data_IF_440437457764
#
_entry.id   IF_440437457764
#
_cell.length_a   1.000
_cell.length_b   1.000
_cell.length_c   1.000
_cell.angle_alpha   90.00
_cell.angle_beta   90.00
_cell.angle_gamma   90.00
#
_symmetry.space_group_name_H-M   'P 1'
#
loop_
_entity.id
_entity.type
_entity.pdbx_description
1 polymer ?
#
# COMPACT_ATOMS: atom_id res chain seq x y z
N UNK A 1 -54.90 23.02 21.93
CA UNK A 1 -53.95 23.10 22.15
C UNK A 1 -53.74 23.44 24.17
N UNK A 2 -54.48 24.71 23.84
CA UNK A 2 -54.41 25.42 25.21
C UNK A 2 -54.90 24.81 26.36
N UNK A 3 -55.72 24.22 26.31
CA UNK A 3 -56.64 23.07 27.50
C UNK A 3 -56.43 22.01 27.65
N UNK A 4 -55.32 21.20 26.40
CA UNK A 4 -54.39 20.27 26.74
C UNK A 4 -53.20 20.43 27.63
N UNK A 5 -52.78 21.61 27.45
CA UNK A 5 -51.25 21.93 28.12
C UNK A 5 -51.40 23.35 29.18
N UNK A 6 -52.47 23.17 29.76
CA UNK A 6 -52.81 24.40 31.02
C UNK A 6 -53.82 23.44 32.24
N UNK A 7 -54.29 22.43 31.42
CA UNK A 7 -54.98 21.38 32.34
C UNK A 7 -55.36 21.94 33.95
N UNK A 8 -54.17 21.95 34.63
CA UNK A 8 -54.33 22.25 35.77
C UNK A 8 -54.40 23.80 36.06
N UNK A 9 -53.95 24.41 35.46
CA UNK A 9 -54.49 25.86 35.38
C UNK A 9 -55.68 26.34 35.18
N UNK A 10 -56.43 25.79 34.40
CA UNK A 10 -57.56 25.84 34.00
C UNK A 10 -58.70 24.88 35.06
N UNK A 11 -58.76 23.84 35.86
CA UNK A 11 -58.87 23.05 36.98
C UNK A 11 -58.80 23.85 38.10
N UNK A 12 -57.84 25.03 38.30
CA UNK A 12 -57.78 25.43 39.21
C UNK A 12 -58.33 27.02 39.54
N UNK A 13 -58.83 27.33 38.15
CA UNK A 13 -59.47 28.42 38.05
C UNK A 13 -61.09 27.97 38.03
N UNK A 14 -61.53 27.17 37.36
CA UNK A 14 -62.72 26.25 37.32
C UNK A 14 -62.92 25.93 38.91
N UNK A 15 -62.15 25.21 39.61
CA UNK A 15 -62.61 25.29 41.00
C UNK A 15 -62.45 26.28 42.24
N UNK A 16 -62.12 27.55 41.92
CA UNK A 16 -62.04 28.66 42.22
C UNK A 16 -63.34 29.84 41.78
N UNK A 17 -63.83 29.33 40.63
CA UNK A 17 -65.19 30.33 40.35
C UNK A 17 -65.88 29.39 40.82
N UNK A 18 -66.37 27.75 40.77
CA UNK A 18 -67.41 27.24 41.28
C UNK A 18 -67.31 27.40 42.98
N UNK A 19 -66.39 27.52 43.61
CA UNK A 19 -66.58 27.04 45.07
C UNK A 19 -67.21 28.76 45.56
N UNK A 20 -67.09 29.65 44.79
CA UNK A 20 -67.25 31.34 45.18
C UNK A 20 -68.58 31.09 44.99
N UNK A 21 -69.24 30.42 43.93
CA UNK A 21 -70.78 30.77 43.05
C UNK A 21 -71.29 29.77 44.01
N UNK A 22 -71.38 27.99 44.39
CA UNK A 22 -71.83 27.45 45.63
C UNK A 22 -71.49 27.68 47.02
N UNK A 23 -70.71 28.53 47.13
CA UNK A 23 -70.36 28.90 48.78
C UNK A 23 -72.14 29.70 49.15
N UNK A 24 -73.04 30.13 48.69
CA UNK A 24 -74.38 30.97 49.07
C UNK A 24 -75.36 29.84 49.13
N UNK A 25 -74.77 28.22 48.43
CA UNK A 25 -75.86 27.16 48.50
C UNK A 25 -74.99 26.06 49.63
N UNK A 26 -74.06 26.17 50.45
CA UNK A 26 -73.29 25.64 51.62
C UNK A 26 -72.50 24.60 51.14
N UNK A 27 -72.28 24.33 49.98
CA UNK A 27 -71.60 23.35 49.61
C UNK A 27 -69.78 23.69 49.05
N UNK A 28 -69.05 23.09 49.32
CA UNK A 28 -67.64 23.54 48.97
C UNK A 28 -67.06 22.64 48.13
N UNK A 29 -66.53 23.17 47.11
CA UNK A 29 -65.80 22.29 45.55
C UNK A 29 -64.35 22.13 46.09
N UNK A 30 -64.09 20.55 46.64
CA UNK A 30 -62.65 20.61 46.84
C UNK A 30 -62.16 20.48 45.28
N UNK A 31 -62.44 19.65 45.05
CA UNK A 31 -61.67 19.49 43.21
C UNK A 31 -61.98 19.26 41.85
N UNK A 32 -61.46 20.12 41.08
CA UNK A 32 -62.53 20.27 39.66
C UNK A 32 -61.18 19.25 38.89
N UNK A 33 -61.40 18.44 37.84
CA UNK A 33 -60.83 17.84 36.63
C UNK A 33 -61.75 17.96 35.64
N UNK A 34 -61.19 17.96 34.44
CA UNK A 34 -61.37 17.98 33.17
C UNK A 34 -61.01 16.53 32.05
N UNK A 35 -62.40 15.82 32.51
CA UNK A 35 -62.19 14.67 31.79
C UNK A 35 -61.59 14.69 30.27
N UNK A 36 -62.67 14.62 29.67
CA UNK A 36 -62.39 15.01 28.21
C UNK A 36 -63.08 16.11 27.61
N UNK A 37 -62.53 16.46 26.39
CA UNK A 37 -62.87 17.83 25.48
C UNK A 37 -62.43 17.38 24.43
N UNK A 38 -63.63 17.24 23.79
CA UNK A 38 -63.68 16.77 22.19
C UNK A 38 -63.31 18.57 21.34
N UNK A 39 -62.60 18.54 20.56
CA UNK A 39 -62.32 19.72 19.77
C UNK A 39 -63.60 19.34 18.40
N UNK A 40 -64.34 20.34 17.92
CA UNK A 40 -64.47 20.28 16.63
C UNK A 40 -64.20 19.62 15.69
N UNK A 41 -64.85 18.81 14.61
CA UNK A 41 -64.03 17.86 13.37
C UNK A 41 -63.41 18.79 12.85
N UNK A 42 -63.20 20.13 12.33
CA UNK A 42 -62.16 20.72 11.79
C UNK A 42 -61.36 20.97 12.39
N UNK A 43 -60.76 21.34 13.41
CA UNK A 43 -59.45 21.45 14.64
C UNK A 43 -58.71 20.26 14.98
N UNK A 44 -59.50 19.26 14.86
CA UNK A 44 -59.04 18.42 15.06
C UNK A 44 -58.58 17.46 13.73
N UNK A 45 -59.41 17.48 12.46
CA UNK A 45 -58.14 17.12 11.00
C UNK A 45 -57.01 18.29 11.05
N UNK A 46 -57.05 19.27 11.22
CA UNK A 46 -55.73 20.53 11.31
C UNK A 46 -54.68 20.01 12.27
N UNK A 47 -55.04 19.96 13.26
CA UNK A 47 -54.22 19.12 14.76
C UNK A 47 -53.20 18.16 13.92
N UNK A 48 -54.38 16.99 13.07
CA UNK A 48 -53.95 16.09 12.87
C UNK A 48 -52.70 15.95 11.93
N UNK A 49 -53.12 16.53 10.93
CA UNK A 49 -52.44 17.09 9.72
C UNK A 49 -50.91 17.66 10.14
N UNK A 50 -51.24 19.07 10.96
CA UNK A 50 -50.03 19.32 11.26
C UNK A 50 -49.44 18.45 12.34
N UNK A 51 -49.60 17.91 13.18
CA UNK A 51 -48.83 16.61 14.19
C UNK A 51 -47.89 15.69 12.96
N UNK A 52 -48.41 15.20 11.80
CA UNK A 52 -47.92 14.72 11.05
C UNK A 52 -47.01 15.18 9.91
N UNK A 53 -46.94 16.09 9.23
CA UNK A 53 -46.11 16.85 8.67
C UNK A 53 -44.74 17.33 9.52
N UNK A 54 -45.15 17.56 11.10
CA UNK A 54 -44.13 17.88 11.67
C UNK A 54 -43.09 16.23 12.19
N UNK A 55 -44.16 15.20 12.70
CA UNK A 55 -43.55 14.29 12.20
C UNK A 55 -42.56 13.70 11.03
N UNK A 56 -43.28 13.70 9.64
CA UNK A 56 -42.67 13.90 8.49
C UNK A 56 -41.29 14.44 8.41
N UNK A 57 -41.37 16.07 8.84
CA UNK A 57 -40.52 16.62 8.55
C UNK A 57 -39.41 15.92 9.90
N UNK A 58 -39.64 15.66 11.01
CA UNK A 58 -38.50 14.87 11.53
C UNK A 58 -38.05 13.98 11.28
N UNK A 59 -38.97 12.96 10.79
CA UNK A 59 -38.41 11.64 10.14
C UNK A 59 -37.47 12.07 8.89
N UNK A 60 -37.84 12.45 8.01
CA UNK A 60 -36.90 13.56 7.12
C UNK A 60 -35.54 13.85 7.59
N UNK A 61 -35.73 14.66 8.36
CA UNK A 61 -34.25 15.05 8.89
C UNK A 61 -33.02 13.88 9.49
N UNK A 62 -33.84 13.01 10.34
CA UNK A 62 -33.22 11.92 10.80
C UNK A 62 -33.07 10.86 10.12
N UNK A 63 -33.19 11.22 8.62
CA UNK A 63 -33.11 9.80 7.85
C UNK A 63 -31.85 10.86 7.08
N UNK A 64 -31.79 12.17 6.88
CA UNK A 64 -30.79 12.27 5.90
C UNK A 64 -29.91 12.99 6.86
N UNK A 65 -29.79 12.94 8.06
CA UNK A 65 -29.09 12.78 9.38
C UNK A 65 -27.43 11.62 9.37
N UNK A 66 -28.81 10.33 9.27
CA UNK A 66 -28.20 8.82 9.47
C UNK A 66 -27.94 8.50 8.31
N UNK A 67 -28.21 9.32 6.94
CA UNK A 67 -27.18 8.71 5.41
C UNK A 67 -26.11 9.41 5.10
N UNK A 68 -26.16 10.69 6.09
CA UNK A 68 -25.08 11.54 6.06
C UNK A 68 -23.44 10.80 7.13
N UNK A 69 -24.40 10.31 8.15
CA UNK A 69 -23.24 9.69 8.50
C UNK A 69 -22.96 8.77 8.47
N UNK A 70 -23.78 7.85 7.80
CA UNK A 70 -23.51 6.14 7.04
C UNK A 70 -22.67 6.64 5.86
N UNK A 71 -22.33 7.27 5.03
CA UNK A 71 -21.89 8.07 3.97
C UNK A 71 -20.30 8.48 4.98
N UNK A 72 -20.06 8.73 5.64
CA UNK A 72 -19.21 9.77 6.41
C UNK A 72 -18.25 8.19 6.43
N UNK A 73 -18.87 7.33 7.54
CA UNK A 73 -18.13 6.48 8.31
C UNK A 73 -17.85 5.38 6.88
N UNK A 74 -18.60 5.18 5.80
CA UNK A 74 -18.38 4.35 4.79
C UNK A 74 -16.95 5.03 4.64
N UNK A 75 -17.15 5.96 4.30
CA UNK A 75 -15.37 6.97 3.34
C UNK A 75 -14.72 6.66 4.02
N UNK A 76 -14.41 7.07 5.37
CA UNK A 76 -13.62 6.83 6.89
C UNK A 76 -12.82 5.35 6.32
N UNK A 77 -14.16 4.34 6.62
CA UNK A 77 -13.35 2.68 6.45
C UNK A 77 -13.15 2.31 5.45
N UNK A 78 -13.31 2.82 4.18
CA UNK A 78 -12.40 2.88 3.15
C UNK A 78 -11.09 3.10 2.62
N UNK A 79 -11.08 4.89 3.53
CA UNK A 79 -9.45 5.18 3.48
C UNK A 79 -8.77 4.69 4.70
N UNK A 80 -9.29 3.90 5.97
CA UNK A 80 -8.23 3.07 6.28
C UNK A 80 -8.44 1.92 5.95
N UNK A 81 -8.76 1.43 5.45
CA UNK A 81 -8.45 0.03 4.78
C UNK A 81 -7.47 0.30 3.82
N UNK A 82 -7.55 1.39 2.78
CA UNK A 82 -6.38 1.40 1.65
C UNK A 82 -5.06 1.74 2.47
N UNK A 83 -5.32 2.46 3.22
CA UNK A 83 -3.73 2.92 4.15
C UNK A 83 -3.41 1.19 5.10
N UNK A 84 -3.99 0.81 5.36
CA UNK A 84 -4.15 -0.56 6.38
C UNK A 84 -2.89 -1.66 5.18
N UNK A 85 -4.03 -1.70 4.08
CA UNK A 85 -3.39 -2.17 2.89
C UNK A 85 -2.19 -2.15 1.90
N UNK A 86 -1.84 -0.67 1.77
CA UNK A 86 -1.05 0.15 1.69
C UNK A 86 0.18 -0.27 2.61
N UNK A 87 0.36 -0.40 3.92
CA UNK A 87 1.26 -0.34 5.03
C UNK A 87 1.73 -1.64 4.93
N UNK A 88 0.63 -2.90 4.83
CA UNK A 88 0.69 -4.05 4.97
C UNK A 88 1.56 -4.45 3.69
N UNK A 89 1.59 -3.92 2.57
CA UNK A 89 2.00 -4.32 1.57
C UNK A 89 3.33 -3.54 1.49
N UNK A 90 3.72 -2.40 2.01
CA UNK A 90 5.18 -1.88 2.09
C UNK A 90 6.22 -3.21 3.48
N UNK A 91 5.46 -2.88 4.49
CA UNK A 91 5.87 -4.12 5.70
C UNK A 91 6.24 -5.52 4.98
N UNK A 92 5.65 -6.26 4.07
CA UNK A 92 5.47 -7.46 3.13
C UNK A 92 7.04 -7.39 2.29
N UNK A 93 6.88 -5.81 1.46
CA UNK A 93 7.97 -5.72 0.70
C UNK A 93 9.48 -5.95 1.45
N UNK A 94 9.64 -5.19 2.46
CA UNK A 94 10.65 -4.84 3.49
C UNK A 94 11.27 -5.98 3.99
N UNK A 95 10.20 -6.90 4.73
CA UNK A 95 10.09 -8.40 5.26
C UNK A 95 10.87 -9.52 4.11
N UNK A 96 10.13 -9.18 2.95
CA UNK A 96 10.82 -9.98 1.76
C UNK A 96 12.13 -9.53 1.47
N UNK A 97 12.91 -8.44 1.34
CA UNK A 97 13.32 -8.15 1.02
C UNK A 97 14.83 -8.18 2.15
N UNK A 98 14.47 -7.93 3.33
CA UNK A 98 15.12 -8.32 4.27
C UNK A 98 15.77 -9.96 4.63
N UNK A 99 15.02 -10.70 4.54
CA UNK A 99 14.87 -12.23 4.15
C UNK A 99 15.53 -12.77 3.14
N UNK A 100 15.44 -12.61 1.59
CA UNK A 100 16.70 -12.69 0.85
C UNK A 100 17.74 -12.41 1.02
N UNK A 101 18.04 -10.49 1.38
CA UNK A 101 19.35 -10.43 1.99
C UNK A 101 20.01 -11.37 2.92
N UNK A 102 19.24 -11.57 4.23
CA UNK A 102 20.13 -12.58 5.37
C UNK A 102 20.10 -14.11 4.29
N UNK A 103 19.73 -14.69 4.03
CA UNK A 103 19.54 -16.03 3.02
C UNK A 103 20.41 -15.76 2.24
N UNK A 104 20.75 -14.62 1.35
CA UNK A 104 22.48 -14.89 0.68
C UNK A 104 23.38 -14.43 1.29
N UNK A 105 23.31 -13.89 2.41
CA UNK A 105 24.69 -13.49 3.40
C UNK A 105 25.03 -15.15 3.95
N UNK A 106 23.63 -15.84 4.38
CA UNK A 106 23.89 -17.22 4.93
C UNK A 106 24.58 -18.27 3.81
N UNK A 107 24.33 -18.38 2.56
CA UNK A 107 24.61 -19.13 1.63
C UNK A 107 26.34 -18.70 1.72
N UNK A 108 26.35 -17.20 1.41
CA UNK A 108 27.53 -17.35 0.86
C UNK A 108 28.55 -17.34 1.85
N UNK A 109 28.24 -17.12 3.65
CA UNK A 109 28.94 -17.63 4.51
C UNK A 109 29.28 -19.19 4.23
N UNK A 110 28.06 -19.93 3.99
CA UNK A 110 28.15 -21.42 3.78
C UNK A 110 29.26 -21.90 3.15
N UNK A 111 29.41 -21.32 2.13
CA UNK A 111 29.85 -21.34 0.71
C UNK A 111 31.32 -21.42 1.10
N UNK A 112 32.11 -19.83 1.76
CA UNK A 112 32.97 -19.39 2.17
C UNK A 112 33.81 -20.51 3.16
N UNK A 113 33.15 -20.82 4.09
CA UNK A 113 32.89 -21.64 5.17
C UNK A 113 33.60 -23.42 4.51
N UNK A 114 33.12 -23.90 3.85
CA UNK A 114 33.14 -25.05 2.72
C UNK A 114 34.44 -25.23 2.35
N UNK A 115 34.63 -23.94 1.32
CA UNK A 115 35.91 -23.64 0.58
C UNK A 115 37.05 -23.16 1.47
N UNK A 116 37.11 -23.42 3.39
CA UNK A 116 37.86 -22.97 3.96
C UNK A 116 37.93 -24.45 4.43
N UNK A 117 37.42 -25.11 4.64
CA UNK A 117 37.74 -26.51 5.50
C UNK A 117 38.59 -27.24 3.93
N UNK A 118 37.55 -27.15 2.83
CA UNK A 118 38.53 -27.90 1.66
C UNK A 118 40.50 -27.21 1.88
N UNK A 119 40.47 -26.03 1.60
CA UNK A 119 41.49 -25.54 1.81
C UNK A 119 43.07 -26.03 2.82
N UNK A 120 42.16 -26.09 4.12
CA UNK A 120 43.01 -26.09 5.22
C UNK A 120 43.05 -28.39 4.75
N UNK A 121 42.15 -28.80 4.51
CA UNK A 121 41.89 -30.28 3.93
C UNK A 121 43.37 -30.21 3.02
N UNK A 122 43.17 -29.77 2.54
CA UNK A 122 44.16 -30.09 0.55
C UNK A 122 45.58 -29.61 1.15
N UNK A 123 45.86 -28.70 2.16
CA UNK A 123 47.28 -28.67 2.65
C UNK A 123 48.60 -29.98 2.86
N UNK A 124 47.46 -30.75 3.30
CA UNK A 124 48.38 -32.14 3.69
C UNK A 124 48.28 -32.89 2.42
N UNK A 125 47.63 -32.56 0.95
CA UNK A 125 47.85 -33.15 0.11
C UNK A 125 49.49 -32.64 -0.68
N UNK A 126 50.33 -33.83 -0.99
CA UNK A 126 51.11 -33.55 -1.93
C UNK A 126 50.91 -33.03 -3.48
N UNK A 127 52.30 -32.54 -4.18
CA UNK A 127 51.43 -31.34 -5.14
C UNK A 127 50.73 -32.54 -6.61
N UNK A 128 51.62 -33.83 -6.20
CA UNK A 128 50.74 -35.30 -7.25
C UNK A 128 49.77 -35.33 -7.06
N UNK A 129 49.14 -35.72 -5.78
CA UNK A 129 47.27 -35.23 -5.57
C UNK A 129 47.27 -34.25 -6.02
N UNK A 130 47.22 -33.06 -5.85
CA UNK A 130 46.25 -32.13 -6.28
C UNK A 130 46.32 -32.27 -7.88
N UNK A 131 47.21 -32.53 -8.41
CA UNK A 131 47.15 -32.46 -10.15
C UNK A 131 46.84 -33.95 -10.87
N UNK A 132 46.32 -35.06 -9.33
CA UNK A 132 45.58 -35.98 -10.42
C UNK A 132 44.44 -35.91 -9.83
N UNK A 133 43.96 -35.06 -8.82
CA UNK A 133 42.47 -34.60 -8.45
C UNK A 133 42.06 -33.44 -9.42
N UNK A 134 43.09 -32.48 -9.86
CA UNK A 134 42.74 -31.30 -10.92
C UNK A 134 42.08 -31.89 -12.40
N UNK A 135 43.12 -33.11 -12.53
CA UNK A 135 42.65 -33.80 -14.02
C UNK A 135 41.34 -34.59 -14.12
N UNK A 136 41.13 -35.58 -12.59
CA UNK A 136 39.97 -35.65 -12.59
C UNK A 136 38.49 -35.12 -12.84
N UNK A 137 38.73 -33.90 -12.16
CA UNK A 137 37.83 -33.17 -12.16
C UNK A 137 37.65 -32.89 -13.38
N UNK A 138 39.05 -32.36 -14.19
CA UNK A 138 39.02 -31.85 -15.98
C UNK A 138 38.11 -32.86 -16.51
N UNK A 139 38.13 -33.79 -16.34
CA UNK A 139 37.63 -35.44 -16.98
C UNK A 139 36.16 -35.36 -16.37
N UNK A 140 35.70 -35.14 -15.40
CA UNK A 140 34.42 -35.13 -14.94
C UNK A 140 33.62 -33.96 -15.44
N UNK A 141 34.16 -33.00 -15.47
CA UNK A 141 33.25 -31.60 -16.32
C UNK A 141 33.69 -31.74 -17.84
N UNK A 142 34.27 -32.48 -18.53
CA UNK A 142 34.58 -32.97 -20.20
C UNK A 142 33.25 -33.65 -20.17
N UNK A 143 32.74 -34.90 -19.09
CA UNK A 143 31.83 -35.76 -19.51
C UNK A 143 30.26 -35.34 -19.15
N UNK A 144 30.16 -33.72 -17.94
CA UNK A 144 29.00 -33.36 -18.87
C UNK A 144 28.46 -33.06 -19.87
N UNK A 145 27.37 -33.00 -20.21
CA UNK A 145 26.17 -32.73 -21.68
C UNK A 145 26.79 -31.35 -21.91
N UNK A 146 27.29 -30.52 -21.48
CA UNK A 146 26.94 -28.85 -22.25
C UNK A 146 28.30 -28.92 -23.59
N UNK A 147 27.39 -28.88 -24.35
CA UNK A 147 28.03 -28.79 -25.68
C UNK A 147 29.14 -27.56 -26.13
N UNK A 148 29.17 -26.75 -25.16
CA UNK A 148 29.92 -24.96 -25.54
C UNK A 148 31.14 -25.04 -24.17
N UNK A 149 32.06 -25.46 -24.74
CA UNK A 149 33.73 -25.64 -23.81
C UNK A 149 34.37 -24.44 -23.45
N UNK A 150 33.77 -23.56 -23.00
CA UNK A 150 34.83 -22.23 -22.86
C UNK A 150 36.67 -22.03 -21.84
N UNK A 151 37.44 -22.39 -22.82
CA UNK A 151 38.26 -22.23 -21.81
C UNK A 151 39.13 -20.93 -20.98
N UNK A 152 39.04 -21.18 -20.47
CA UNK A 152 39.60 -19.78 -19.62
C UNK A 152 41.21 -19.63 -19.99
N UNK A 153 41.76 -18.46 -20.39
CA UNK A 153 43.37 -18.51 -20.64
C UNK A 153 44.13 -18.98 -19.64
N UNK A 154 43.90 -19.16 -18.37
CA UNK A 154 44.53 -19.86 -17.66
C UNK A 154 44.93 -21.56 -17.96
N UNK A 155 44.28 -22.38 -18.76
CA UNK A 155 44.59 -23.71 -19.04
C UNK A 155 45.54 -23.39 -19.73
N UNK A 156 46.14 -22.58 -20.45
CA UNK A 156 47.35 -22.38 -21.33
C UNK A 156 48.50 -22.33 -20.64
N UNK A 157 48.18 -21.69 -19.37
CA UNK A 157 49.68 -21.55 -18.02
C UNK A 157 50.07 -22.59 -17.58
N UNK A 158 49.02 -23.62 -17.56
CA UNK A 158 48.88 -24.87 -17.04
C UNK A 158 49.50 -25.84 -17.85
N UNK A 159 48.79 -25.72 -19.19
CA UNK A 159 50.06 -26.76 -20.34
C UNK A 159 51.59 -25.73 -20.56
N UNK A 160 52.11 -24.80 -20.37
CA UNK A 160 53.13 -24.08 -20.61
C UNK A 160 54.03 -24.94 -19.11
N UNK A 161 53.58 -24.47 -17.94
CA UNK A 161 53.82 -25.28 -16.61
C UNK A 161 54.19 -27.03 -17.18
N UNK A 162 53.21 -27.24 -17.43
CA UNK A 162 53.67 -28.62 -17.64
C UNK A 162 54.72 -28.96 -19.05
N UNK A 163 54.42 -28.24 -19.69
CA UNK A 163 55.31 -28.34 -20.83
C UNK A 163 57.36 -28.01 -20.21
N UNK A 164 57.10 -27.30 -19.52
CA UNK A 164 58.26 -27.22 -18.68
C UNK A 164 58.86 -28.04 -17.96
N UNK A 165 57.81 -28.80 -17.01
CA UNK A 165 57.86 -30.18 -16.41
C UNK A 165 58.30 -31.42 -17.24
N UNK A 166 57.96 -31.31 -18.46
CA UNK A 166 58.72 -32.17 -19.82
C UNK A 166 59.73 -32.16 -20.28
N UNK A 167 59.99 -31.07 -20.20
CA UNK A 167 61.37 -30.50 -20.04
C UNK A 167 61.79 -29.79 -22.03
N UNK A 168 60.55 -29.30 -22.32
CA UNK A 168 60.30 -28.30 -23.44
C UNK A 168 61.54 -26.92 -22.86
N UNK A 169 62.27 -27.09 -23.76
CA UNK A 169 63.37 -25.76 -23.30
C UNK A 169 62.64 -24.68 -24.15
N UNK A 170 62.73 -23.34 -23.71
CA UNK A 170 61.46 -22.15 -24.18
C UNK A 170 61.78 -21.74 -25.86
N UNK A 171 61.38 -21.22 -26.40
CA UNK A 171 61.43 -20.03 -26.90
C UNK A 171 60.86 -19.08 -26.33
N UNK A 172 61.78 -17.63 -26.29
CA UNK A 172 61.47 -16.61 -25.84
C UNK A 172 60.55 -16.13 -26.82
N UNK A 173 59.28 -15.92 -25.79
CA UNK A 173 58.12 -14.71 -26.44
C UNK A 173 58.43 -14.06 -25.65
N UNK A 174 58.65 -12.54 -25.90
CA UNK A 174 58.53 -11.23 -24.61
C UNK A 174 57.33 -11.06 -24.05
N UNK A 175 57.65 -10.76 -23.25
CA UNK A 175 56.64 -10.73 -22.18
C UNK A 175 55.75 -9.33 -22.57
N UNK A 176 54.91 -8.84 -23.25
CA UNK A 176 54.26 -7.80 -23.15
C UNK A 176 53.36 -7.65 -22.06
N UNK A 177 53.64 -7.48 -20.94
CA UNK A 177 52.30 -6.80 -20.18
C UNK A 177 51.63 -6.08 -21.00
N UNK A 178 50.65 -6.59 -21.37
CA UNK A 178 49.05 -6.02 -21.98
C UNK A 178 48.43 -5.92 -20.84
N UNK A 179 48.64 -5.38 -19.48
CA UNK A 179 47.06 -5.40 -18.87
C UNK A 179 45.96 -5.44 -19.81
N UNK A 180 44.67 -6.45 -19.27
CA UNK A 180 43.57 -5.94 -20.20
C UNK A 180 43.14 -4.87 -19.15
N UNK A 181 43.20 -4.02 -19.32
CA UNK A 181 42.61 -3.13 -19.43
C UNK A 181 41.53 -3.50 -19.82
N UNK A 182 40.16 -3.75 -18.99
CA UNK A 182 38.51 -3.63 -19.12
C UNK A 182 38.22 -2.56 -19.90
N UNK A 183 38.15 -2.62 -20.80
CA UNK A 183 37.20 -1.69 -21.89
C UNK A 183 36.28 -1.14 -20.70
N UNK A 184 36.04 0.57 -20.79
CA UNK A 184 35.70 0.92 -19.76
C UNK A 184 33.69 1.50 -20.29
N UNK A 185 34.03 0.50 -21.32
CA UNK A 185 32.98 0.72 -22.47
C UNK A 185 31.53 -0.34 -21.94
N UNK A 186 31.54 -1.18 -20.78
CA UNK A 186 30.82 -1.52 -20.05
C UNK A 186 29.60 -1.46 -19.48
N UNK A 187 30.20 0.39 -18.62
CA UNK A 187 29.66 1.03 -18.19
C UNK A 187 29.64 2.03 -18.95
N UNK A 188 28.41 1.93 -19.88
CA UNK A 188 28.19 3.40 -20.61
C UNK A 188 28.31 5.13 -19.62
N UNK A 189 29.33 6.13 -20.42
CA UNK A 189 29.30 7.38 -19.73
C UNK A 189 28.82 7.63 -18.66
N UNK A 190 29.12 7.94 -17.17
CA UNK A 190 28.41 8.31 -15.84
C UNK A 190 28.07 10.07 -16.71
N UNK A 191 26.75 10.51 -16.85
CA UNK A 191 26.24 11.33 -17.17
C UNK A 191 26.70 12.19 -16.02
N UNK A 192 27.63 13.87 -16.57
CA UNK A 192 28.23 14.69 -15.74
C UNK A 192 27.09 15.11 -15.39
N UNK A 193 27.50 16.13 -14.54
CA UNK A 193 26.82 17.29 -13.40
C UNK A 193 25.67 17.87 -14.74
N UNK A 194 26.49 17.92 -15.76
CA UNK A 194 25.60 19.18 -16.67
C UNK A 194 24.37 18.26 -17.75
N UNK A 195 25.69 17.36 -17.76
CA UNK A 195 24.28 16.21 -18.58
C UNK A 195 22.86 15.53 -17.82
N UNK A 196 22.98 15.41 -16.51
CA UNK A 196 22.10 14.70 -15.58
C UNK A 196 20.79 16.01 -15.93
N UNK A 197 21.50 17.37 -15.68
CA UNK A 197 20.89 18.48 -15.50
C UNK A 197 19.86 18.71 -16.58
N UNK A 198 20.62 18.52 -18.03
CA UNK A 198 20.28 18.48 -19.42
C UNK A 198 19.28 17.39 -20.22
N UNK A 199 19.36 16.45 -19.69
CA UNK A 199 18.86 14.85 -19.41
C UNK A 199 17.21 15.43 -18.33
N UNK A 200 17.42 15.77 -17.00
CA UNK A 200 16.33 16.37 -16.52
C UNK A 200 15.36 17.09 -16.91
N UNK A 201 15.79 18.30 -17.52
CA UNK A 201 15.08 19.38 -18.07
C UNK A 201 14.38 18.79 -19.19
N UNK A 202 15.12 17.63 -19.91
CA UNK A 202 14.34 16.96 -21.34
C UNK A 202 13.27 15.92 -20.91
N UNK A 203 13.56 15.57 -20.26
CA UNK A 203 12.40 14.60 -19.26
C UNK A 203 11.13 15.68 -18.17
N UNK A 204 11.66 16.72 -18.15
CA UNK A 204 10.74 17.97 -17.69
C UNK A 204 9.92 18.92 -18.70
N UNK A 205 10.44 18.86 -20.03
CA UNK A 205 9.81 19.23 -20.96
C UNK A 205 8.84 18.49 -21.59
N UNK A 206 8.91 16.77 -21.63
CA UNK A 206 8.57 16.05 -22.13
C UNK A 206 7.48 15.45 -21.61
N UNK A 207 7.77 15.40 -20.07
CA UNK A 207 6.28 15.48 -18.40
C UNK A 207 5.43 16.77 -18.97
N UNK A 208 6.25 18.13 -19.69
CA UNK A 208 5.06 19.27 -19.51
C UNK A 208 4.27 18.97 -21.25
N UNK A 209 4.81 18.32 -21.90
CA UNK A 209 4.40 17.66 -23.26
C UNK A 209 3.04 16.84 -23.09
N UNK A 210 3.33 15.94 -22.42
CA UNK A 210 2.37 14.54 -22.16
C UNK A 210 1.39 15.27 -21.19
N UNK A 211 1.89 16.44 -20.05
CA UNK A 211 0.42 16.84 -19.42
C UNK A 211 -0.22 18.33 -20.69
N UNK A 212 -0.07 18.39 -21.24
CA UNK A 212 -0.49 19.20 -22.26
C UNK A 212 -1.36 18.11 -23.58
N UNK A 213 -0.86 17.47 -23.69
CA UNK A 213 -1.16 16.30 -24.70
C UNK A 213 -2.36 15.73 -23.68
N UNK A 214 -2.43 15.23 -22.71
CA UNK A 214 -3.16 14.60 -21.94
C UNK A 214 -4.93 15.79 -21.66
N UNK A 215 -4.87 16.95 -21.53
CA UNK A 215 -4.97 17.67 -20.97
C UNK A 215 -6.53 18.06 -22.30
N UNK A 216 -5.52 17.89 -23.57
CA UNK A 216 -6.16 18.28 -24.46
C UNK A 216 -6.65 17.25 -25.27
N UNK A 217 -6.48 15.61 -24.74
CA UNK A 217 -7.51 14.48 -24.91
C UNK A 217 -9.02 14.42 -23.84
N UNK A 218 -8.18 15.01 -22.82
CA UNK A 218 -9.70 15.23 -21.71
C UNK A 218 -10.98 15.94 -22.06
N UNK A 219 -10.22 17.10 -22.77
CA UNK A 219 -11.11 18.33 -23.17
C UNK A 219 -11.42 17.94 -24.71
N UNK A 220 -10.99 17.16 -25.64
CA UNK A 220 -11.72 16.63 -26.54
C UNK A 220 -12.87 14.95 -26.11
N UNK A 221 -12.96 14.58 -25.46
CA UNK A 221 -13.83 13.28 -24.46
C UNK A 221 -14.95 13.74 -24.27
N UNK A 222 -14.58 15.35 -23.32
CA UNK A 222 -16.12 15.97 -23.05
C UNK A 222 -16.58 16.37 -24.04
N UNK A 223 -16.43 16.84 -25.37
CA UNK A 223 -17.52 17.57 -26.35
C UNK A 223 -18.34 16.85 -27.58
N UNK A 224 -18.25 15.03 -27.50
CA UNK A 224 -19.12 14.44 -28.02
C UNK A 224 -20.36 14.51 -27.23
N UNK A 225 -21.46 15.29 -27.66
CA UNK A 225 -22.94 14.79 -26.79
C UNK A 225 -23.56 14.36 -28.21
N UNK A 226 -23.64 12.67 -28.24
CA UNK A 226 -24.92 12.36 -29.02
C UNK A 226 -24.20 10.84 -29.19
N UNK A 227 -24.98 9.63 -27.93
CA UNK A 227 -26.04 8.65 -28.12
C UNK A 227 -26.81 8.67 -27.12
#
# INVERSE_FOLDING_TARGET
DEVLYNRDLINNKLRDMLDRDTDQWGVKVERVEIKEVDPIGAVKSAMTEQTSAERERRAAILRADGEKRAAILSAEGLRQSMILEAEGERQSKILRAEGDRQSRILVAQGEAQGLRIVAVGSRALDKRSITVLSLDALKKMAEGESTKIVLPFEISSLIKQSARFLGATEEQMEETETLLELSDDILGDMPGKEDAISSAQEILKDIEKIEKSDVKMISKEKSDPNE
#
